data_IF_647126490434
#
_entry.id   IF_647126490434
#
_cell.length_a   1.000
_cell.length_b   1.000
_cell.length_c   1.000
_cell.angle_alpha   90.00
_cell.angle_beta   90.00
_cell.angle_gamma   90.00
#
_symmetry.space_group_name_H-M   'P 1'
#
loop_
_entity.id
_entity.type
_entity.pdbx_description
1 polymer ?
#
# COMPACT_ATOMS: atom_id res chain seq x y z
N UNK A 1 23.95 -14.41 3.88
CA UNK A 1 22.39 -14.35 3.79
C UNK A 1 20.82 -12.91 4.43
N UNK A 2 20.83 -12.42 3.58
CA UNK A 2 20.12 -11.30 3.56
C UNK A 2 18.74 -11.86 3.73
N UNK A 3 17.89 -11.28 4.86
CA UNK A 3 17.10 -11.81 5.52
C UNK A 3 15.77 -10.97 4.92
N UNK A 4 15.27 -11.29 3.97
CA UNK A 4 14.36 -10.80 3.04
C UNK A 4 13.54 -10.08 4.16
N UNK A 5 13.08 -8.94 4.50
CA UNK A 5 12.04 -8.34 5.02
C UNK A 5 10.60 -8.45 4.53
N UNK A 6 10.15 -10.04 4.79
CA UNK A 6 8.75 -10.69 4.44
C UNK A 6 7.41 -10.11 4.92
N UNK A 7 7.37 -8.96 3.87
CA UNK A 7 5.88 -8.67 4.32
C UNK A 7 5.20 -8.99 3.36
N UNK A 8 3.91 -9.35 3.46
CA UNK A 8 2.68 -9.69 2.23
C UNK A 8 1.51 -8.64 2.30
N UNK A 9 0.77 -8.96 1.19
CA UNK A 9 -0.17 -8.44 0.84
C UNK A 9 -1.42 -8.99 0.15
N UNK A 10 -2.55 -9.69 0.85
CA UNK A 10 -3.72 -10.39 0.47
C UNK A 10 -4.87 -10.03 0.28
N UNK A 11 -5.62 -9.59 -0.97
CA UNK A 11 -7.07 -8.88 -0.49
C UNK A 11 -7.99 -10.41 -1.14
N UNK A 12 -8.94 -10.24 -0.69
CA UNK A 12 -10.12 -11.11 -0.78
C UNK A 12 -11.35 -10.35 -0.98
N UNK A 13 -12.27 -11.05 -1.47
CA UNK A 13 -14.12 -10.55 -1.51
C UNK A 13 -14.92 -11.32 -0.21
N UNK A 14 -15.06 -10.06 0.26
CA UNK A 14 -16.16 -10.42 1.25
C UNK A 14 -17.62 -10.24 1.26
N UNK A 15 -18.58 -10.92 1.53
CA UNK A 15 -20.51 -10.71 1.38
C UNK A 15 -20.44 -9.38 1.15
N UNK A 16 -19.76 -8.54 2.56
CA UNK A 16 -20.55 -7.11 2.51
C UNK A 16 -18.90 -6.17 2.13
N UNK A 17 -18.30 -6.26 1.38
CA UNK A 17 -17.00 -5.71 1.14
C UNK A 17 -15.72 -6.84 0.42
N UNK A 18 -14.68 -6.13 1.50
CA UNK A 18 -13.33 -6.71 0.97
C UNK A 18 -12.50 -7.01 2.29
N UNK A 19 -11.75 -7.80 2.59
CA UNK A 19 -10.63 -8.26 3.06
C UNK A 19 -9.71 -8.08 2.50
N UNK A 20 -8.53 -6.98 3.57
CA UNK A 20 -6.96 -6.52 3.21
C UNK A 20 -6.64 -7.58 4.20
N UNK A 21 -5.37 -8.10 4.37
CA UNK A 21 -5.06 -9.17 5.23
C UNK A 21 -3.25 -8.86 4.53
N UNK A 22 -2.56 -7.95 6.02
CA UNK A 22 -1.01 -7.73 5.92
C UNK A 22 -0.13 -8.55 6.52
N UNK A 23 0.47 -9.34 6.22
CA UNK A 23 1.46 -10.36 6.82
C UNK A 23 2.83 -9.51 7.15
N UNK A 24 2.93 -9.39 8.60
CA UNK A 24 3.98 -8.95 9.23
C UNK A 24 5.28 -9.86 9.87
N UNK A 25 6.62 -9.66 9.33
CA UNK A 25 7.70 -10.43 10.06
C UNK A 25 7.32 -9.70 11.99
N UNK A 26 6.78 -11.12 12.66
CA UNK A 26 7.04 -10.35 13.95
C UNK A 26 8.15 -9.84 14.58
N UNK A 27 7.56 -8.68 15.31
CA UNK A 27 8.90 -8.16 16.25
C UNK A 27 9.55 -9.37 17.37
N UNK A 28 8.94 -10.25 17.69
CA UNK A 28 9.15 -11.06 18.80
C UNK A 28 9.28 -12.39 18.09
N UNK A 29 9.18 -12.47 16.74
CA UNK A 29 9.72 -13.95 16.52
C UNK A 29 8.61 -14.79 15.32
N UNK A 30 7.31 -14.24 15.86
CA UNK A 30 5.96 -14.41 15.82
C UNK A 30 4.78 -13.58 14.61
N UNK A 31 4.95 -14.61 13.38
CA UNK A 31 4.42 -13.55 12.20
C UNK A 31 2.93 -13.03 12.82
N UNK A 32 3.11 -11.60 12.40
CA UNK A 32 1.41 -10.74 12.60
C UNK A 32 1.07 -10.27 11.46
N UNK A 33 -0.39 -10.63 11.47
CA UNK A 33 -1.38 -10.25 10.55
C UNK A 33 -2.28 -9.61 11.01
N UNK A 34 -2.66 -8.30 10.36
CA UNK A 34 -3.22 -7.33 10.37
C UNK A 34 -4.54 -7.14 9.14
N UNK A 35 -5.36 -7.39 9.93
CA UNK A 35 -6.45 -7.57 8.83
C UNK A 35 -7.63 -6.03 8.88
N UNK A 36 -8.01 -5.87 7.53
CA UNK A 36 -8.82 -4.78 7.39
C UNK A 36 -9.86 -5.34 6.89
N UNK A 37 -11.50 -5.39 7.54
CA UNK A 37 -12.53 -5.54 6.61
C UNK A 37 -13.23 -4.41 6.53
N UNK A 38 -13.48 -3.75 5.30
CA UNK A 38 -13.51 -2.78 4.90
C UNK A 38 -15.23 -3.25 4.19
N UNK A 39 -16.24 -2.06 4.34
CA UNK A 39 -17.44 -2.06 3.27
C UNK A 39 -16.80 -1.60 1.88
N UNK A 40 -18.06 -1.69 0.89
CA UNK A 40 -17.81 -1.48 -0.68
C UNK A 40 -17.27 0.55 -0.73
N UNK A 41 -17.56 0.81 0.39
CA UNK A 41 -17.69 2.38 0.07
C UNK A 41 -16.51 2.95 0.99
N UNK A 42 -15.61 2.19 1.83
CA UNK A 42 -14.32 2.16 3.17
C UNK A 42 -13.00 1.36 1.89
N UNK A 43 -13.77 0.51 1.09
CA UNK A 43 -12.62 0.04 0.29
C UNK A 43 -12.56 1.01 -0.56
N UNK A 44 -13.31 1.51 -1.57
CA UNK A 44 -13.09 2.56 -2.27
C UNK A 44 -12.34 4.17 -2.14
N UNK A 45 -12.65 4.37 -0.93
CA UNK A 45 -12.22 5.41 -0.31
C UNK A 45 -10.62 5.07 0.03
N UNK A 46 -10.38 4.25 0.53
CA UNK A 46 -8.72 3.52 0.49
C UNK A 46 -8.24 3.58 -0.54
N UNK A 47 -8.46 3.01 -1.70
CA UNK A 47 -7.89 2.71 -2.93
C UNK A 47 -7.53 4.23 -3.58
N UNK A 48 -8.80 5.44 -3.29
CA UNK A 48 -8.96 6.23 -4.27
C UNK A 48 -7.26 7.13 -3.00
N UNK A 49 -7.46 6.83 -1.50
CA UNK A 49 -6.06 7.71 -0.97
C UNK A 49 -4.74 7.22 -1.33
N UNK A 50 -4.71 5.76 -0.99
CA UNK A 50 -3.59 4.98 -1.48
C UNK A 50 -2.69 5.43 -3.01
N UNK A 51 -3.96 5.48 -4.06
CA UNK A 51 -3.92 6.31 -5.24
C UNK A 51 -2.82 7.49 -5.66
N UNK A 52 -3.60 8.53 -4.55
CA UNK A 52 -3.19 10.01 -4.60
C UNK A 52 -1.90 9.98 -3.75
N UNK A 53 -1.71 9.29 -3.03
CA UNK A 53 -0.78 9.84 -1.81
C UNK A 53 0.43 8.30 -2.28
N UNK A 54 0.12 7.93 -3.25
CA UNK A 54 1.63 6.71 -4.59
C UNK A 54 2.07 7.59 -5.61
N UNK A 55 0.99 8.80 -6.33
CA UNK A 55 1.27 10.21 -6.89
C UNK A 55 2.03 10.81 -6.67
N UNK A 56 1.90 11.38 -5.23
CA UNK A 56 2.80 12.46 -4.31
C UNK A 56 4.25 11.41 -4.58
N UNK A 57 4.06 10.84 -4.10
CA UNK A 57 5.94 10.21 -3.25
C UNK A 57 6.28 10.03 -4.88
N UNK A 58 5.72 9.80 -6.41
CA UNK A 58 6.04 9.62 -7.34
C UNK A 58 6.88 10.69 -7.58
N UNK A 59 5.92 11.88 -7.90
CA UNK A 59 6.52 13.04 -7.76
C UNK A 59 7.50 13.64 -7.26
N UNK A 60 7.63 13.22 -5.59
CA UNK A 60 8.72 13.79 -5.01
C UNK A 60 10.15 12.92 -5.11
N UNK A 61 10.15 11.61 -5.64
CA UNK A 61 11.22 10.47 -5.46
C UNK A 61 11.73 10.66 -7.32
N UNK A 62 10.91 11.12 -8.30
CA UNK A 62 11.38 11.13 -9.74
C UNK A 62 10.82 12.67 -10.19
N UNK A 63 11.30 13.89 -9.90
CA UNK A 63 11.05 15.34 -10.04
C UNK A 63 11.32 15.03 -11.84
N UNK A 64 10.45 15.53 -12.67
CA UNK A 64 10.16 15.87 -13.67
C UNK A 64 11.31 16.96 -13.82
N UNK A 65 12.64 16.50 -14.67
CA UNK A 65 13.35 17.14 -15.43
C UNK A 65 12.91 18.82 -15.93
N UNK A 66 13.05 19.51 -14.81
CA UNK A 66 12.65 20.73 -15.38
C UNK A 66 12.71 20.91 -16.69
N UNK A 67 11.76 21.52 -17.40
CA UNK A 67 12.24 21.62 -19.02
C UNK A 67 13.26 22.79 -18.80
N UNK A 68 14.46 22.56 -19.91
CA UNK A 68 15.49 23.21 -19.73
C UNK A 68 15.00 24.39 -21.32
N UNK A 69 14.03 25.41 -20.56
CA UNK A 69 14.11 26.23 -21.19
C UNK A 69 15.22 26.71 -22.06
N UNK A 70 15.23 26.31 -23.39
CA UNK A 70 15.52 27.86 -24.34
C UNK A 70 16.62 28.04 -24.32
N UNK A 71 17.39 28.53 -25.38
CA UNK A 71 17.19 29.54 -26.68
C UNK A 71 16.84 28.75 -27.56
#
# INVERSE_FOLDING_TARGET
>A
MSGERDWSIAVAAAPDGVRIEIGLPGMSGAPVTAILALDRDEARTLARALLAASGDAMERTFPRASGSGEP
#
